data_IF_650855126306
#
_entry.id   IF_650855126306
#
_cell.length_a   1.000
_cell.length_b   1.000
_cell.length_c   1.000
_cell.angle_alpha   90.00
_cell.angle_beta   90.00
_cell.angle_gamma   90.00
#
_symmetry.space_group_name_H-M   'P 1'
#
loop_
_entity.id
_entity.type
_entity.pdbx_description
1 polymer ?
#
# COMPACT_ATOMS: atom_id res chain seq x y z
N UNK A 1 -18.13 -11.72 -5.76
CA UNK A 1 -18.76 -11.23 -7.39
C UNK A 1 -18.83 -9.19 -7.25
N UNK A 2 -19.19 -8.89 -6.61
CA UNK A 2 -19.80 -7.04 -6.72
C UNK A 2 -18.41 -6.25 -6.58
N UNK A 3 -17.36 -6.75 -6.76
CA UNK A 3 -15.90 -6.41 -7.35
C UNK A 3 -15.88 -5.69 -8.58
N UNK A 4 -16.92 -5.60 -9.00
CA UNK A 4 -15.83 -5.49 -10.58
C UNK A 4 -15.50 -4.33 -11.11
N UNK A 5 -16.01 -3.14 -10.33
CA UNK A 5 -15.72 -1.78 -11.19
C UNK A 5 -15.06 -0.92 -9.76
N UNK A 6 -14.78 -1.30 -8.54
CA UNK A 6 -14.24 -0.77 -7.60
C UNK A 6 -13.34 -1.27 -6.63
N UNK A 7 -12.60 -1.55 -7.26
CA UNK A 7 -11.45 -2.28 -6.38
C UNK A 7 -10.53 -1.98 -6.13
N UNK A 8 -9.79 -0.88 -6.17
CA UNK A 8 -8.58 -0.38 -6.28
C UNK A 8 -7.79 0.74 -5.27
N UNK A 9 -8.47 1.17 -4.62
CA UNK A 9 -8.44 2.38 -3.87
C UNK A 9 -7.53 1.86 -2.83
N UNK A 10 -7.64 0.70 -2.07
CA UNK A 10 -7.19 0.09 -0.56
C UNK A 10 -6.81 -0.92 -0.04
N UNK A 11 -5.92 -1.34 -0.65
CA UNK A 11 -4.94 -2.51 -0.05
C UNK A 11 -4.43 -2.08 1.42
N UNK A 12 -4.87 -1.42 2.57
CA UNK A 12 -4.90 -1.11 3.91
C UNK A 12 -5.29 -2.65 4.91
N UNK A 13 -4.26 -2.98 5.42
CA UNK A 13 -4.33 -3.72 6.38
C UNK A 13 -5.02 -5.16 6.06
N UNK A 14 -5.77 -6.16 7.49
CA UNK A 14 -5.85 -7.85 7.12
C UNK A 14 -7.44 -7.98 6.09
N UNK A 15 -7.96 -7.35 5.77
CA UNK A 15 -9.11 -7.18 4.79
C UNK A 15 -9.46 -7.22 3.39
N UNK A 16 -8.64 -8.50 3.09
CA UNK A 16 -7.92 -8.13 1.28
C UNK A 16 -9.20 -9.49 0.70
N UNK A 17 -9.63 -9.07 -0.01
CA UNK A 17 -10.91 -10.14 -0.81
C UNK A 17 -10.08 -10.29 -1.97
N UNK A 18 -10.11 -11.66 -2.44
CA UNK A 18 -9.30 -12.24 -3.72
C UNK A 18 -10.26 -11.46 -4.96
N UNK A 19 -9.40 -10.96 -6.03
CA UNK A 19 -10.08 -10.55 -7.18
C UNK A 19 -10.44 -11.79 -8.11
N UNK A 20 -11.63 -11.73 -7.83
CA UNK A 20 -12.55 -12.93 -8.72
C UNK A 20 -13.28 -12.84 -10.45
N UNK A 21 -12.80 -11.02 -10.11
CA UNK A 21 -13.80 -11.06 -11.85
C UNK A 21 -13.55 -11.30 -12.65
N UNK A 22 -14.40 -12.28 -13.57
CA UNK A 22 -13.70 -13.03 -14.97
C UNK A 22 -15.31 -12.10 -15.78
N UNK A 23 -16.01 -11.02 -15.50
CA UNK A 23 -16.75 -10.55 -16.45
C UNK A 23 -18.23 -11.18 -16.15
N UNK A 24 -19.07 -10.42 -16.13
CA UNK A 24 -20.74 -10.73 -16.02
C UNK A 24 -21.32 -11.89 -17.70
N UNK A 25 -20.16 -11.83 -18.23
CA UNK A 25 -20.46 -12.48 -19.63
C UNK A 25 -20.47 -14.36 -19.26
N UNK A 26 -19.27 -14.17 -18.45
CA UNK A 26 -18.39 -15.43 -17.82
C UNK A 26 -19.55 -15.98 -16.77
N UNK A 27 -19.80 -15.01 -15.88
CA UNK A 27 -20.98 -15.47 -15.15
C UNK A 27 -22.17 -16.11 -15.98
N UNK A 28 -22.89 -15.41 -16.89
CA UNK A 28 -23.88 -15.85 -17.32
C UNK A 28 -23.83 -17.34 -17.99
N UNK A 29 -22.56 -17.44 -18.80
CA UNK A 29 -21.94 -18.64 -19.57
C UNK A 29 -22.26 -20.28 -18.82
N UNK A 30 -21.47 -19.67 -17.42
CA UNK A 30 -21.35 -21.00 -16.66
C UNK A 30 -22.72 -21.88 -16.52
N UNK A 31 -23.99 -20.54 -16.21
CA UNK A 31 -25.24 -21.32 -15.74
C UNK A 31 -25.60 -22.16 -17.26
N UNK A 32 -25.27 -21.41 -18.85
CA UNK A 32 -25.43 -22.06 -19.79
C UNK A 32 -24.89 -23.39 -19.75
N UNK A 33 -23.79 -23.32 -19.59
CA UNK A 33 -23.12 -24.88 -19.32
C UNK A 33 -23.36 -25.77 -18.31
N UNK A 34 -23.86 -25.57 -17.41
CA UNK A 34 -24.56 -26.01 -16.71
C UNK A 34 -25.56 -27.08 -17.06
N UNK A 35 -26.27 -26.28 -17.56
CA UNK A 35 -27.74 -26.53 -18.00
C UNK A 35 -27.92 -27.40 -19.65
N UNK A 36 -26.40 -27.23 -20.27
CA UNK A 36 -26.31 -27.63 -21.70
C UNK A 36 -26.52 -29.22 -21.98
N UNK A 37 -27.29 -30.01 -22.35
CA UNK A 37 -27.65 -31.14 -22.45
C UNK A 37 -26.72 -31.67 -23.74
N UNK A 38 -25.88 -31.39 -24.35
CA UNK A 38 -24.57 -31.80 -24.93
C UNK A 38 -23.28 -31.41 -24.17
N UNK A 39 -23.16 -31.06 -23.30
CA UNK A 39 -22.19 -31.23 -22.05
C UNK A 39 -22.62 -32.62 -21.50
N UNK A 40 -21.88 -33.41 -21.40
CA UNK A 40 -21.72 -34.72 -20.50
C UNK A 40 -21.38 -34.58 -18.94
N UNK A 41 -22.17 -34.78 -18.03
CA UNK A 41 -21.83 -35.01 -16.50
C UNK A 41 -20.95 -35.19 -16.04
N UNK A 42 -20.08 -36.07 -17.19
CA UNK A 42 -18.68 -36.47 -16.58
C UNK A 42 -17.38 -35.55 -16.86
N UNK A 43 -17.78 -34.38 -17.88
CA UNK A 43 -17.44 -33.17 -18.25
C UNK A 43 -17.71 -31.98 -16.79
N UNK A 44 -18.88 -31.82 -16.83
CA UNK A 44 -19.50 -30.98 -15.68
C UNK A 44 -19.14 -30.89 -14.16
N UNK A 45 -19.14 -32.26 -13.87
CA UNK A 45 -19.25 -32.31 -12.31
C UNK A 45 -17.62 -32.39 -11.78
N UNK A 46 -16.58 -32.35 -12.71
CA UNK A 46 -15.29 -32.11 -12.31
C UNK A 46 -15.08 -30.68 -11.85
N UNK A 47 -15.44 -30.30 -13.30
CA UNK A 47 -15.19 -28.81 -13.27
C UNK A 47 -16.10 -27.94 -12.04
N UNK A 48 -17.68 -28.31 -11.78
CA UNK A 48 -18.36 -27.57 -10.87
C UNK A 48 -17.41 -27.87 -9.87
N UNK A 49 -17.27 -29.06 -9.65
CA UNK A 49 -16.72 -29.21 -8.08
C UNK A 49 -15.17 -28.74 -7.71
N UNK A 50 -14.36 -28.26 -9.07
CA UNK A 50 -13.42 -27.02 -9.04
C UNK A 50 -13.60 -26.12 -8.68
N UNK A 51 -15.10 -25.66 -9.23
CA UNK A 51 -15.30 -24.08 -8.78
C UNK A 51 -15.64 -23.68 -7.65
N UNK A 52 -16.44 -24.85 -6.74
CA UNK A 52 -16.74 -25.04 -4.96
C UNK A 52 -15.68 -25.37 -4.72
N UNK A 53 -14.76 -26.30 -4.85
CA UNK A 53 -13.06 -25.96 -4.30
C UNK A 53 -12.56 -24.15 -4.09
N UNK A 54 -12.69 -24.26 -5.09
CA UNK A 54 -11.85 -22.70 -5.12
C UNK A 54 -12.63 -21.97 -4.08
N UNK A 55 -14.18 -21.58 -4.50
CA UNK A 55 -14.64 -20.81 -3.75
C UNK A 55 -14.75 -20.83 -1.64
N UNK A 56 -14.82 -22.63 -1.97
CA UNK A 56 -14.17 -22.61 -0.18
C UNK A 56 -13.04 -21.94 0.00
N UNK A 57 -12.07 -22.63 -0.84
CA UNK A 57 -10.53 -22.34 -0.54
C UNK A 57 -10.20 -20.46 -0.53
N UNK A 58 -11.14 -19.53 -0.99
CA UNK A 58 -11.15 -18.07 -0.85
C UNK A 58 -11.62 -17.78 0.44
N UNK A 59 -12.37 -18.34 1.30
CA UNK A 59 -13.48 -18.56 2.22
C UNK A 59 -12.60 -19.26 3.96
N UNK A 60 -11.70 -20.23 3.43
CA UNK A 60 -10.63 -20.88 4.25
C UNK A 60 -9.51 -20.76 4.62
N UNK A 61 -8.60 -19.84 5.72
CA UNK A 61 -7.36 -19.82 5.55
C UNK A 61 -6.73 -21.00 5.60
N UNK A 62 -6.95 -21.70 6.25
CA UNK A 62 -6.48 -23.25 6.15
C UNK A 62 -5.68 -23.38 5.01
N UNK A 63 -7.12 -23.13 3.95
CA UNK A 63 -6.66 -23.68 2.34
C UNK A 63 -5.84 -22.53 1.69
N UNK A 64 -6.31 -21.32 2.12
CA UNK A 64 -5.05 -20.19 1.57
C UNK A 64 -3.56 -20.43 1.78
N UNK A 65 -3.65 -20.89 3.28
CA UNK A 65 -2.27 -21.42 3.89
C UNK A 65 -1.95 -22.55 2.91
N UNK A 66 -2.47 -23.27 2.81
CA UNK A 66 -1.50 -24.71 1.86
C UNK A 66 -1.41 -23.76 0.00
N UNK A 67 -2.53 -22.80 -0.68
CA UNK A 67 -2.41 -22.55 -1.75
C UNK A 67 -1.03 -21.47 -1.83
N UNK A 68 -0.44 -20.83 -0.86
CA UNK A 68 0.81 -19.50 -0.60
C UNK A 68 1.79 -20.74 -0.09
N UNK A 69 1.93 -22.18 -0.28
CA UNK A 69 2.74 -23.05 0.03
C UNK A 69 3.46 -23.09 1.73
N UNK A 70 2.54 -23.10 2.56
CA UNK A 70 2.75 -23.35 4.11
C UNK A 70 2.94 -22.08 4.38
N UNK A 71 2.51 -21.28 4.20
CA UNK A 71 2.47 -19.56 4.79
C UNK A 71 1.81 -18.69 4.47
N UNK A 72 0.94 -17.74 5.65
CA UNK A 72 -0.05 -17.29 5.58
C UNK A 72 0.37 -15.77 4.83
N UNK A 73 -1.03 -15.78 3.64
CA UNK A 73 -0.17 -14.51 2.86
C UNK A 73 -0.45 -13.34 4.10
N UNK A 74 0.23 -12.11 3.50
CA UNK A 74 0.30 -11.16 4.88
C UNK A 74 -0.31 -10.16 4.31
N UNK A 75 -1.10 -9.80 2.88
CA UNK A 75 -1.69 -8.56 2.73
C UNK A 75 -2.40 -9.00 0.92
N UNK A 76 -2.35 -10.23 0.30
CA UNK A 76 -2.62 -10.77 -0.67
C UNK A 76 -3.42 -12.07 -0.55
N UNK A 77 -4.35 -12.53 -0.30
CA UNK A 77 -5.28 -13.60 -0.25
C UNK A 77 -5.48 -14.14 -1.85
N UNK A 78 -5.77 -15.23 -1.34
CA UNK A 78 -6.50 -15.82 -2.96
C UNK A 78 -5.94 -15.57 -4.32
N UNK A 79 -4.44 -15.96 -4.02
CA UNK A 79 -3.53 -15.52 -5.20
C UNK A 79 -3.88 -16.66 -6.47
N UNK A 80 -4.54 -17.86 -5.61
CA UNK A 80 -5.47 -18.84 -6.18
C UNK A 80 -6.17 -18.61 -7.73
N UNK A 81 -6.98 -17.46 -7.31
CA UNK A 81 -8.06 -16.54 -8.37
C UNK A 81 -7.75 -16.57 -9.57
N UNK A 82 -7.12 -16.56 -10.26
CA UNK A 82 -6.63 -16.96 -11.77
C UNK A 82 -6.85 -18.59 -12.23
N UNK A 83 -6.71 -19.26 -11.65
CA UNK A 83 -6.95 -20.96 -11.55
C UNK A 83 -8.82 -20.74 -12.03
N UNK A 84 -9.51 -20.00 -10.94
CA UNK A 84 -10.50 -19.99 -11.10
C UNK A 84 -11.31 -19.19 -11.78
N UNK A 85 -10.98 -18.17 -12.50
CA UNK A 85 -11.17 -17.65 -13.55
C UNK A 85 -11.15 -18.07 -14.95
N UNK A 86 -9.97 -18.87 -14.86
CA UNK A 86 -9.57 -20.13 -16.13
C UNK A 86 -10.43 -21.18 -16.11
N UNK A 87 -10.90 -21.79 -15.37
CA UNK A 87 -12.62 -22.67 -15.13
C UNK A 87 -13.96 -22.30 -15.65
N UNK A 88 -13.86 -20.88 -15.21
CA UNK A 88 -15.19 -20.11 -15.57
C UNK A 88 -15.13 -20.26 -17.21
N UNK A 89 -13.88 -19.89 -17.72
CA UNK A 89 -13.59 -19.29 -18.82
C UNK A 89 -13.86 -20.62 -19.84
N UNK A 90 -12.84 -21.92 -19.37
CA UNK A 90 -13.26 -23.16 -19.91
C UNK A 90 -14.46 -23.37 -20.13
N UNK A 91 -15.44 -23.26 -18.83
CA UNK A 91 -16.85 -24.09 -18.95
C UNK A 91 -17.30 -22.72 -20.22
N UNK A 92 -17.32 -21.79 -20.17
CA UNK A 92 -17.84 -20.60 -20.99
C UNK A 92 -17.53 -20.33 -22.33
N UNK A 93 -16.24 -21.46 -22.49
CA UNK A 93 -15.93 -21.71 -24.29
C UNK A 93 -16.77 -23.20 -24.82
N UNK A 94 -16.82 -23.64 -23.53
CA UNK A 94 -17.08 -25.48 -23.77
C UNK A 94 -18.78 -24.96 -23.89
N UNK A 95 -19.45 -24.16 -23.48
CA UNK A 95 -20.76 -23.68 -23.42
C UNK A 95 -21.29 -22.90 -24.87
N UNK A 96 -20.59 -21.84 -25.40
CA UNK A 96 -20.47 -21.53 -26.44
C UNK A 96 -20.56 -22.59 -27.93
N UNK A 97 -18.94 -23.08 -27.58
CA UNK A 97 -18.41 -24.51 -28.91
C UNK A 97 -19.91 -25.15 -28.53
N UNK A 98 -20.47 -25.71 -27.78
CA UNK A 98 -21.71 -26.73 -27.50
C UNK A 98 -23.05 -26.29 -27.55
N UNK A 99 -23.38 -24.64 -28.30
CA UNK A 99 -24.19 -23.87 -28.39
C UNK A 99 -25.37 -24.73 -28.99
N UNK A 100 -25.52 -25.86 -29.70
CA UNK A 100 -27.12 -26.61 -30.20
C UNK A 100 -27.38 -27.12 -28.88
N UNK A 101 -26.53 -27.71 -27.90
CA UNK A 101 -27.51 -28.06 -26.58
C UNK A 101 -28.05 -27.05 -25.64
N UNK A 102 -27.83 -25.61 -25.93
CA UNK A 102 -28.83 -24.72 -25.17
C UNK A 102 -30.10 -23.99 -25.94
N UNK A 103 -31.01 -24.53 -25.09
CA UNK A 103 -31.96 -24.03 -25.59
C UNK A 103 -32.96 -22.35 -25.28
N UNK A 104 -33.82 -22.23 -25.48
CA UNK A 104 -34.16 -20.62 -24.55
C UNK A 104 -34.28 -20.37 -23.52
N UNK A 105 -35.08 -21.52 -22.75
CA UNK A 105 -35.35 -21.48 -21.72
C UNK A 105 -34.10 -21.47 -20.60
N UNK A 106 -33.14 -22.49 -21.40
CA UNK A 106 -31.55 -22.09 -20.91
C UNK A 106 -31.09 -20.68 -20.48
N UNK A 107 -31.05 -20.41 -21.64
CA UNK A 107 -30.31 -18.88 -21.81
C UNK A 107 -31.59 -18.24 -20.05
N UNK A 108 -32.93 -18.07 -20.11
CA UNK A 108 -33.74 -17.98 -19.16
C UNK A 108 -33.23 -17.94 -17.97
N UNK A 109 -33.83 -19.17 -17.38
CA UNK A 109 -32.70 -19.35 -15.93
C UNK A 109 -31.38 -19.29 -15.77
N UNK A 110 -30.58 -18.93 -16.71
CA UNK A 110 -29.21 -18.66 -16.73
C UNK A 110 -29.22 -17.32 -16.74
N UNK A 111 -29.94 -16.50 -17.03
CA UNK A 111 -29.74 -14.95 -16.45
C UNK A 111 -31.00 -14.48 -15.33
N UNK A 112 -31.51 -15.09 -14.97
CA UNK A 112 -32.80 -15.18 -13.84
C UNK A 112 -31.78 -15.68 -12.70
N UNK A 113 -30.97 -16.78 -12.42
CA UNK A 113 -29.66 -16.92 -11.57
C UNK A 113 -28.77 -16.24 -11.41
N UNK A 114 -27.79 -15.63 -12.26
CA UNK A 114 -27.27 -14.66 -12.33
C UNK A 114 -27.94 -13.46 -11.61
N UNK A 115 -28.85 -13.26 -12.20
CA UNK A 115 -29.61 -12.05 -11.95
C UNK A 115 -29.80 -11.93 -9.96
N UNK A 116 -30.40 -12.99 -9.60
CA UNK A 116 -30.53 -13.85 -8.33
C UNK A 116 -29.24 -13.61 -7.54
N UNK A 117 -28.19 -14.24 -7.63
CA UNK A 117 -26.86 -14.13 -7.62
C UNK A 117 -26.43 -12.63 -7.09
N UNK A 118 -26.30 -11.80 -8.39
CA UNK A 118 -26.32 -10.64 -8.28
C UNK A 118 -27.33 -9.63 -7.00
N UNK A 119 -28.41 -9.43 -6.95
CA UNK A 119 -28.84 -9.27 -5.95
C UNK A 119 -28.71 -9.84 -4.33
N UNK A 120 -28.03 -11.14 -4.31
CA UNK A 120 -27.86 -11.53 -3.19
C UNK A 120 -26.42 -11.20 -2.99
N UNK A 121 -25.42 -10.18 -3.75
CA UNK A 121 -24.01 -10.39 -3.16
C UNK A 121 -24.69 -8.67 -2.67
N UNK A 122 -25.65 -7.93 -3.70
CA UNK A 122 -26.07 -6.57 -2.70
C UNK A 122 -26.71 -6.50 -2.03
N UNK A 123 -27.25 -7.66 -1.30
CA UNK A 123 -27.96 -7.83 0.09
C UNK A 123 -26.86 -8.07 0.97
N UNK A 124 -26.13 -9.11 1.30
CA UNK A 124 -25.08 -9.45 1.86
C UNK A 124 -24.30 -9.37 1.74
N UNK A 125 -23.57 -8.50 0.76
CA UNK A 125 -22.29 -7.49 0.49
C UNK A 125 -22.45 -6.24 1.32
N UNK A 126 -21.10 -5.88 2.13
CA UNK A 126 -20.54 -4.47 2.88
C UNK A 126 -21.36 -3.53 1.73
N UNK A 127 -21.39 -2.58 2.54
CA UNK A 127 -21.82 -1.26 1.30
C UNK A 127 -20.33 -0.64 1.68
N UNK A 128 -19.70 -0.67 1.92
CA UNK A 128 -18.25 -0.13 2.09
C UNK A 128 -17.58 -0.61 0.71
N UNK A 129 -18.05 -2.01 0.43
CA UNK A 129 -17.50 -2.95 -0.83
C UNK A 129 -17.99 -3.11 -2.14
N UNK A 130 -19.42 -2.77 -1.97
CA UNK A 130 -20.49 -3.04 -3.18
C UNK A 130 -21.66 -1.66 -3.69
N UNK A 131 -20.51 -1.25 -4.80
CA UNK A 131 -21.45 0.07 -5.27
C UNK A 131 -22.48 -0.40 -6.16
N UNK A 132 -23.07 0.74 -5.51
CA UNK A 132 -25.21 0.42 -6.21
C UNK A 132 -25.16 0.54 -7.85
N UNK A 133 -24.10 1.53 -8.36
CA UNK A 133 -24.12 1.54 -9.45
C UNK A 133 -23.26 0.16 -10.36
N UNK A 134 -22.26 -0.18 -10.05
CA UNK A 134 -21.39 -1.82 -10.31
C UNK A 134 -22.58 -2.39 -10.43
N UNK A 135 -23.71 -2.60 -9.77
CA UNK A 135 -24.46 -3.59 -9.72
C UNK A 135 -25.44 -3.66 -11.23
N UNK A 136 -25.88 -2.11 -11.19
CA UNK A 136 -26.69 -1.79 -12.30
C UNK A 136 -26.12 -2.09 -13.61
N UNK A 137 -24.92 -1.84 -13.89
CA UNK A 137 -24.30 -1.87 -15.05
C UNK A 137 -24.13 -3.67 -15.03
N UNK A 138 -24.13 -4.40 -14.44
CA UNK A 138 -23.58 -5.98 -14.14
C UNK A 138 -24.92 -6.13 -14.54
N UNK A 139 -25.78 -5.78 -14.10
CA UNK A 139 -27.63 -5.97 -14.45
C UNK A 139 -27.75 -5.63 -15.83
N UNK A 140 -27.47 -5.05 -16.26
CA UNK A 140 -27.56 -4.57 -17.97
C UNK A 140 -26.55 -5.33 -18.67
N UNK A 141 -25.31 -5.78 -18.54
CA UNK A 141 -24.50 -6.37 -19.21
C UNK A 141 -25.31 -7.54 -19.49
N UNK A 142 -25.84 -8.62 -18.41
CA UNK A 142 -26.51 -9.88 -17.92
C UNK A 142 -27.90 -9.93 -18.84
N UNK A 143 -28.67 -9.00 -18.80
CA UNK A 143 -29.34 -8.29 -19.60
C UNK A 143 -28.99 -8.37 -21.19
N UNK A 144 -28.23 -7.25 -21.56
CA UNK A 144 -27.77 -7.81 -23.18
C UNK A 144 -27.19 -8.77 -23.69
N UNK A 145 -26.49 -9.88 -22.63
CA UNK A 145 -26.09 -11.23 -23.25
C UNK A 145 -27.34 -11.66 -23.82
N UNK A 146 -28.45 -12.09 -22.64
CA UNK A 146 -29.36 -13.04 -22.63
C UNK A 146 -30.70 -12.54 -23.44
N UNK A 147 -30.59 -11.30 -24.23
CA UNK A 147 -31.65 -10.92 -24.95
C UNK A 147 -30.15 -11.37 -26.85
N UNK A 148 -29.12 -10.91 -26.76
CA UNK A 148 -28.43 -11.21 -27.77
C UNK A 148 -28.01 -12.83 -27.62
N UNK A 149 -28.04 -13.73 -27.05
CA UNK A 149 -27.99 -15.41 -27.28
C UNK A 149 -29.58 -15.77 -27.23
N UNK A 150 -30.39 -15.01 -27.43
CA UNK A 150 -31.73 -15.58 -27.70
C UNK A 150 -31.94 -15.20 -29.10
N UNK A 151 -31.51 -13.82 -29.95
CA UNK A 151 -31.43 -13.56 -30.99
C UNK A 151 -30.39 -14.17 -31.90
N UNK A 152 -29.36 -15.10 -31.07
CA UNK A 152 -29.02 -16.19 -32.05
C UNK A 152 -29.52 -17.46 -32.44
N UNK A 153 -30.69 -17.49 -31.42
CA UNK A 153 -31.50 -18.38 -31.39
C UNK A 153 -32.18 -18.57 -32.33
N UNK A 154 -33.49 -17.64 -32.94
CA UNK A 154 -34.40 -17.29 -33.54
C UNK A 154 -34.23 -16.71 -34.87
N UNK A 155 -32.75 -16.21 -34.89
CA UNK A 155 -32.30 -15.51 -36.53
C UNK A 155 -32.02 -16.59 -37.06
N UNK A 156 -32.15 -16.28 -38.27
CA UNK A 156 -31.03 -17.11 -39.24
C UNK A 156 -29.59 -16.73 -39.61
N UNK A 157 -29.02 -17.72 -40.59
CA UNK A 157 -27.47 -17.38 -40.24
C UNK A 157 -26.53 -16.19 -40.42
N UNK A 158 -26.96 -15.62 -41.35
CA UNK A 158 -26.15 -14.33 -41.51
C UNK A 158 -26.47 -12.95 -40.33
N UNK A 159 -27.82 -13.06 -39.81
CA UNK A 159 -28.15 -12.24 -38.33
C UNK A 159 -27.51 -13.34 -37.26
N UNK A 160 -27.24 -14.02 -37.62
CA UNK A 160 -26.88 -14.94 -36.44
C UNK A 160 -25.09 -15.03 -36.00
N UNK A 161 -24.29 -14.36 -37.09
CA UNK A 161 -23.49 -14.26 -37.16
C UNK A 161 -23.18 -12.73 -36.73
N UNK A 162 -24.07 -11.96 -37.25
CA UNK A 162 -24.00 -10.45 -36.55
C UNK A 162 -24.17 -10.22 -34.69
N UNK A 163 -25.40 -10.99 -34.38
CA UNK A 163 -25.13 -11.39 -33.07
C UNK A 163 -24.37 -11.74 -32.64
N UNK A 164 -23.78 -12.92 -33.01
CA UNK A 164 -22.17 -13.55 -32.46
C UNK A 164 -21.30 -12.65 -32.20
N UNK A 165 -21.14 -11.55 -33.37
CA UNK A 165 -19.85 -10.65 -33.25
C UNK A 165 -20.42 -9.41 -32.44
N UNK A 166 -21.72 -9.04 -32.51
CA UNK A 166 -22.01 -7.89 -31.09
C UNK A 166 -22.03 -8.52 -29.68
N UNK A 167 -22.11 -9.82 -29.38
CA UNK A 167 -21.61 -10.07 -27.72
C UNK A 167 -20.30 -10.22 -27.87
N UNK A 168 -19.43 -10.43 -28.52
CA UNK A 168 -18.04 -9.50 -28.48
C UNK A 168 -17.99 -8.89 -28.53
N UNK A 169 -18.34 -7.65 -28.93
CA UNK A 169 -18.20 -6.19 -29.29
C UNK A 169 -18.72 -5.89 -27.06
N UNK A 170 -19.67 -6.16 -27.03
CA UNK A 170 -20.49 -5.82 -25.66
C UNK A 170 -19.11 -6.77 -24.81
N UNK A 171 -18.48 -7.92 -24.91
CA UNK A 171 -17.58 -8.47 -23.89
C UNK A 171 -16.28 -7.69 -23.51
N UNK A 172 -16.22 -7.27 -24.91
CA UNK A 172 -15.21 -6.02 -24.91
C UNK A 172 -15.13 -5.15 -24.46
N UNK A 173 -16.77 -4.29 -24.39
CA UNK A 173 -16.77 -2.91 -24.06
C UNK A 173 -17.30 -3.01 -22.80
N UNK A 174 -17.08 -4.00 -22.02
CA UNK A 174 -17.37 -4.55 -20.23
C UNK A 174 -16.42 -4.58 -19.83
N UNK A 175 -15.47 -5.63 -20.74
CA UNK A 175 -13.69 -5.59 -20.07
C UNK A 175 -13.18 -3.82 -20.33
N UNK A 176 -13.41 -3.26 -21.23
CA UNK A 176 -12.66 -1.80 -21.10
C UNK A 176 -13.47 -0.94 -20.53
N UNK A 177 -14.71 -1.09 -19.85
CA UNK A 177 -15.51 0.00 -18.42
C UNK A 177 -15.05 -0.82 -17.38
N UNK A 178 -14.82 -2.09 -17.09
CA UNK A 178 -14.01 -2.63 -15.93
C UNK A 178 -13.15 -2.09 -15.74
N UNK A 179 -11.91 -1.94 -16.90
CA UNK A 179 -10.36 -1.56 -16.95
C UNK A 179 -10.68 -0.23 -16.40
N UNK A 180 -11.35 0.81 -16.68
CA UNK A 180 -11.05 2.15 -16.58
C UNK A 180 -11.50 2.02 -15.26
N UNK A 181 -12.90 1.86 -15.03
CA UNK A 181 -12.98 1.73 -14.23
C UNK A 181 -12.26 1.21 -12.53
N UNK A 182 -11.35 -0.24 -12.78
CA UNK A 182 -10.80 -0.48 -11.92
C UNK A 182 -9.04 -0.06 -12.18
N UNK A 183 -8.91 0.39 -13.11
CA UNK A 183 -7.28 0.44 -13.54
C UNK A 183 -7.11 2.35 -13.85
N UNK A 184 -7.35 2.55 -13.42
CA UNK A 184 -7.62 3.79 -14.33
C UNK A 184 -7.72 5.33 -12.61
N UNK A 185 -8.13 4.47 -12.03
CA UNK A 185 -8.16 5.13 -10.35
C UNK A 185 -6.39 5.14 -9.91
N UNK A 186 -5.82 5.33 -10.50
CA UNK A 186 -4.65 5.89 -9.93
C UNK A 186 -4.23 7.00 -9.99
N UNK A 187 -3.18 7.03 -9.63
CA UNK A 187 -2.44 8.87 -9.46
C UNK A 187 -2.58 9.52 -10.81
N UNK A 188 -2.74 10.66 -10.64
CA UNK A 188 -2.39 10.93 -12.58
C UNK A 188 -0.97 11.27 -12.78
N UNK A 189 -0.85 11.01 -13.87
CA UNK A 189 0.98 11.70 -14.49
C UNK A 189 1.43 12.86 -13.91
N UNK A 190 0.32 13.84 -13.96
CA UNK A 190 1.11 15.42 -13.65
C UNK A 190 0.85 15.44 -12.24
N UNK A 191 0.23 14.83 -11.36
CA UNK A 191 0.71 14.39 -9.70
C UNK A 191 1.18 13.67 -9.60
N UNK A 192 1.68 12.79 -9.78
CA UNK A 192 3.54 11.90 -9.84
C UNK A 192 4.49 12.17 -10.35
N UNK A 193 4.74 13.78 -11.10
CA UNK A 193 5.75 14.72 -11.65
C UNK A 193 5.67 15.96 -11.58
N UNK A 194 4.68 16.10 -10.59
CA UNK A 194 5.23 17.43 -10.31
C UNK A 194 5.96 18.15 -9.45
N UNK A 195 6.55 17.25 -8.73
CA UNK A 195 8.18 17.54 -8.44
C UNK A 195 9.40 17.91 -8.78
N UNK A 196 9.24 16.75 -10.23
CA UNK A 196 10.34 16.65 -10.67
C UNK A 196 11.59 17.45 -11.08
N UNK A 197 10.93 18.40 -11.60
CA UNK A 197 11.65 19.82 -11.78
C UNK A 197 12.85 20.08 -10.54
N UNK A 198 11.43 20.38 -9.35
CA UNK A 198 12.38 21.01 -8.42
C UNK A 198 13.64 20.36 -7.96
N UNK A 199 13.37 19.25 -7.69
CA UNK A 199 13.92 17.52 -7.02
C UNK A 199 15.05 17.44 -7.47
N UNK A 200 15.00 17.30 -9.02
CA UNK A 200 16.48 17.81 -10.52
C UNK A 200 17.33 18.84 -9.98
N UNK A 201 16.62 19.98 -9.51
CA UNK A 201 17.57 21.15 -9.55
C UNK A 201 18.33 21.06 -8.21
N UNK A 202 17.45 20.78 -6.66
CA UNK A 202 18.02 20.26 -5.70
C UNK A 202 19.01 19.35 -5.61
N UNK A 203 18.69 17.96 -6.42
CA UNK A 203 19.86 17.10 -6.53
C UNK A 203 21.19 17.64 -7.19
N UNK A 204 20.83 18.58 -8.21
CA UNK A 204 22.05 18.88 -8.41
C UNK A 204 23.37 19.75 -7.37
N UNK A 205 22.53 20.48 -6.70
CA UNK A 205 22.77 21.31 -5.57
C UNK A 205 23.70 20.76 -4.89
N UNK A 206 22.68 19.69 -4.22
CA UNK A 206 23.19 18.62 -3.17
C UNK A 206 24.55 18.11 -3.77
N UNK A 207 25.29 17.64 -5.34
CA UNK A 207 25.96 16.87 -6.12
C UNK A 207 26.53 18.14 -5.91
N UNK A 208 26.69 19.22 -5.90
CA UNK A 208 27.53 20.81 -6.39
C UNK A 208 28.60 21.25 -4.88
N UNK A 209 27.10 20.80 -3.58
CA UNK A 209 27.81 21.02 -2.43
C UNK A 209 28.68 19.62 -1.71
N UNK A 210 28.35 18.12 -2.46
CA UNK A 210 29.33 17.26 -2.00
C UNK A 210 30.40 17.07 -2.71
N UNK A 211 30.50 17.63 -3.73
CA UNK A 211 32.07 18.07 -4.59
C UNK A 211 32.47 18.98 -3.82
N UNK A 212 32.24 20.04 -3.86
CA UNK A 212 33.16 21.40 -2.88
C UNK A 212 33.55 20.50 -1.25
N UNK A 213 32.56 19.81 -0.45
CA UNK A 213 32.73 19.36 0.86
C UNK A 213 33.69 17.76 0.54
N UNK A 214 34.13 17.41 0.10
CA UNK A 214 35.08 17.06 -0.66
C UNK A 214 34.83 15.17 -0.04
N UNK A 215 33.13 15.60 0.15
CA UNK A 215 32.97 14.16 0.58
C UNK A 215 32.89 13.04 -0.37
N UNK A 216 32.37 11.46 -0.04
CA UNK A 216 32.37 10.18 -0.91
C UNK A 216 30.85 10.19 -1.31
N UNK A 217 30.42 9.16 -1.04
CA UNK A 217 28.99 8.45 -1.31
C UNK A 217 28.14 9.18 -0.21
N UNK A 218 27.17 9.96 -0.77
CA UNK A 218 25.76 9.93 0.23
C UNK A 218 24.96 9.44 0.07
N UNK A 219 23.85 9.63 1.02
CA UNK A 219 22.28 9.67 0.84
C UNK A 219 21.59 10.91 1.03
N UNK A 220 20.26 11.02 0.08
CA UNK A 220 19.40 12.12 0.02
C UNK A 220 18.11 11.02 0.71
N UNK A 221 17.22 12.15 1.30
CA UNK A 221 16.01 11.28 1.97
C UNK A 221 14.93 12.31 1.67
N UNK A 222 14.04 12.22 1.44
CA UNK A 222 12.14 12.83 1.43
C UNK A 222 11.69 12.52 2.61
N UNK A 223 11.50 13.67 2.93
CA UNK A 223 10.58 13.92 4.55
C UNK A 223 9.00 13.94 4.40
N UNK A 224 9.04 14.39 3.13
CA UNK A 224 7.18 13.82 2.40
C UNK A 224 7.20 13.22 1.51
N UNK A 225 7.34 12.10 1.37
CA UNK A 225 8.17 11.26 0.00
C UNK A 225 6.17 10.51 -0.35
N UNK A 226 6.17 11.01 -1.86
CA UNK A 226 5.01 10.20 -1.90
C UNK A 226 4.64 8.50 -2.04
N UNK A 227 6.19 7.67 -2.50
CA UNK A 227 5.98 6.16 -2.12
C UNK A 227 7.47 6.19 -0.86
N UNK A 228 7.74 4.87 -0.99
CA UNK A 228 9.01 4.41 0.05
C UNK A 228 9.99 4.02 -1.07
N UNK A 229 9.82 4.28 -2.54
CA UNK A 229 10.65 4.01 -3.54
C UNK A 229 10.89 5.24 -4.29
N UNK A 230 10.68 6.88 -3.62
CA UNK A 230 10.36 8.06 -4.66
C UNK A 230 12.09 8.04 -4.99
N UNK A 231 13.16 7.44 -4.53
CA UNK A 231 14.94 7.35 -5.15
C UNK A 231 14.55 7.14 -6.34
N UNK A 232 14.42 5.85 -6.57
CA UNK A 232 13.77 5.42 -7.95
C UNK A 232 13.28 6.59 -9.24
N UNK A 233 12.24 6.96 -8.46
CA UNK A 233 11.67 8.41 -9.46
C UNK A 233 12.25 9.09 -9.67
N UNK A 234 13.27 9.88 -8.43
CA UNK A 234 14.05 10.97 -8.59
C UNK A 234 15.46 10.66 -9.12
N UNK A 235 15.93 9.60 -8.81
CA UNK A 235 17.45 9.38 -9.30
C UNK A 235 18.12 9.38 -8.01
N UNK A 236 17.85 9.58 -6.94
CA UNK A 236 19.47 9.45 -5.52
C UNK A 236 19.08 8.22 -5.11
N UNK A 237 20.45 8.08 -4.24
CA UNK A 237 20.16 7.15 -3.72
C UNK A 237 19.76 7.52 -1.84
N UNK A 238 18.62 6.08 -1.58
CA UNK A 238 17.72 6.60 0.02
C UNK A 238 18.29 5.37 0.55
N UNK A 239 18.33 5.27 1.82
CA UNK A 239 18.10 4.47 3.19
C UNK A 239 16.65 4.44 3.04
N UNK A 240 15.50 4.47 2.77
CA UNK A 240 14.13 4.08 2.71
C UNK A 240 14.49 2.95 1.30
N UNK A 241 13.27 2.18 1.93
CA UNK A 241 12.78 1.00 0.44
C UNK A 241 12.01 0.29 1.47
N UNK A 242 11.00 0.53 0.07
CA UNK A 242 9.64 -1.25 -0.20
C UNK A 242 10.01 -1.90 -0.84
N UNK A 243 10.17 -3.20 -0.58
CA UNK A 243 10.48 -4.86 -1.38
C UNK A 243 10.18 -5.74 -0.67
N UNK A 244 9.54 -6.47 -1.44
CA UNK A 244 8.97 -7.78 -0.99
C UNK A 244 10.06 -9.04 -0.61
N UNK A 245 11.39 -8.35 -1.09
CA UNK A 245 12.75 -9.21 -0.74
C UNK A 245 13.46 -8.33 0.17
N UNK A 246 13.31 -7.37 1.01
CA UNK A 246 13.91 -6.27 1.75
C UNK A 246 14.26 -7.37 3.21
N UNK A 247 15.94 -7.29 3.76
CA UNK A 247 15.90 -7.81 4.95
C UNK A 247 15.09 -7.33 5.73
N UNK A 248 14.93 -8.51 6.73
CA UNK A 248 14.30 -8.05 7.71
C UNK A 248 14.83 -7.88 9.03
N UNK A 249 16.10 -8.12 9.12
CA UNK A 249 17.07 -7.79 10.21
C UNK A 249 17.03 -6.17 10.27
N UNK A 250 17.58 -5.56 8.96
CA UNK A 250 17.71 -4.43 8.74
C UNK A 250 16.21 -3.86 9.12
N UNK A 251 15.43 -4.01 9.06
CA UNK A 251 13.90 -3.34 9.12
C UNK A 251 13.87 -3.43 10.90
N UNK A 252 14.48 -4.32 11.10
CA UNK A 252 14.49 -4.40 12.96
C UNK A 252 15.49 -3.70 13.20
N UNK A 253 16.41 -3.36 12.93
CA UNK A 253 17.76 -2.28 13.35
C UNK A 253 17.26 -0.98 13.02
N UNK A 254 16.37 -0.14 12.31
CA UNK A 254 15.38 0.87 11.95
C UNK A 254 14.54 0.52 12.84
N UNK A 255 13.67 -0.14 13.45
CA UNK A 255 12.70 -0.22 14.53
C UNK A 255 13.47 0.29 15.82
N UNK A 256 14.68 -0.34 16.45
CA UNK A 256 15.56 -0.93 17.31
C UNK A 256 16.49 1.18 17.51
N UNK A 257 16.00 1.55 16.28
CA UNK A 257 16.98 2.93 16.48
C UNK A 257 15.73 4.07 15.85
N UNK A 258 14.36 3.63 16.37
CA UNK A 258 13.58 4.49 16.51
C UNK A 258 12.59 4.76 15.27
N UNK A 259 13.10 4.10 14.04
CA UNK A 259 12.76 4.56 13.02
C UNK A 259 11.89 3.66 12.42
N UNK A 260 10.97 4.26 11.05
CA UNK A 260 10.04 3.35 11.24
C UNK A 260 10.55 2.34 10.06
N UNK A 261 9.87 1.34 10.46
CA UNK A 261 10.09 -0.31 9.82
C UNK A 261 9.24 -1.16 9.98
N UNK A 262 9.18 -2.03 9.26
CA UNK A 262 7.68 -2.76 8.54
C UNK A 262 8.00 -4.56 8.10
N UNK A 263 7.04 -5.41 7.64
CA UNK A 263 7.48 -6.52 7.28
C UNK A 263 8.16 -6.50 5.71
N UNK A 264 7.64 -5.06 4.68
CA UNK A 264 8.40 -4.99 3.51
C UNK A 264 8.80 -3.67 3.34
N UNK A 265 9.42 -2.85 4.46
CA UNK A 265 9.78 -1.87 4.35
C UNK A 265 10.67 -1.33 5.79
N UNK A 266 11.58 -0.53 4.99
CA UNK A 266 12.08 0.25 6.65
C UNK A 266 12.23 1.88 5.85
N UNK A 267 11.76 2.83 6.65
CA UNK A 267 11.95 3.86 6.26
C UNK A 267 12.35 5.31 7.21
N UNK A 268 12.70 6.06 6.82
CA UNK A 268 13.52 7.15 7.60
C UNK A 268 12.99 8.45 8.69
N UNK A 269 11.20 7.94 8.62
CA UNK A 269 10.72 8.39 9.45
C UNK A 269 11.37 8.41 10.74
N UNK A 270 11.48 9.18 11.51
CA UNK A 270 12.14 8.55 13.15
C UNK A 270 13.30 8.54 13.20
N UNK A 271 14.12 9.01 12.23
CA UNK A 271 15.53 9.22 12.28
C UNK A 271 15.65 10.86 13.23
N UNK A 272 17.06 9.81 14.11
CA UNK A 272 17.76 10.93 15.14
C UNK A 272 19.09 11.75 14.16
N UNK A 273 19.82 12.73 14.59
CA UNK A 273 20.96 13.01 14.18
C UNK A 273 21.89 11.54 14.38
N UNK A 274 21.92 10.43 15.08
CA UNK A 274 22.98 9.59 14.79
C UNK A 274 22.72 9.16 13.87
N UNK A 275 21.43 8.32 13.87
CA UNK A 275 21.00 7.42 12.82
C UNK A 275 20.87 7.98 11.52
N UNK A 276 21.04 9.15 11.16
CA UNK A 276 21.18 9.73 9.93
C UNK A 276 22.88 9.87 9.14
N UNK A 277 23.69 10.01 10.83
CA UNK A 277 25.29 10.09 10.29
C UNK A 277 25.29 8.73 9.96
N UNK A 278 24.86 8.01 10.33
CA UNK A 278 25.27 6.41 10.46
C UNK A 278 24.97 5.61 9.08
N UNK A 279 23.73 5.93 8.70
CA UNK A 279 23.07 5.86 6.85
C UNK A 279 23.91 6.63 6.59
N UNK A 280 24.94 7.88 6.17
CA UNK A 280 24.86 8.29 5.58
C UNK A 280 24.21 9.66 4.67
N UNK A 281 23.49 9.45 5.64
CA UNK A 281 22.21 10.50 4.98
C UNK A 281 22.88 12.19 4.84
N UNK A 282 23.02 12.72 4.07
CA UNK A 282 23.64 14.09 3.93
C UNK A 282 23.05 14.83 3.80
N UNK A 283 21.83 14.40 2.88
CA UNK A 283 20.45 15.45 2.15
C UNK A 283 19.26 14.76 2.18
N UNK A 284 18.50 16.37 2.71
CA UNK A 284 17.17 15.71 2.83
C UNK A 284 16.25 16.95 2.52
N UNK A 285 15.77 16.24 1.29
CA UNK A 285 14.35 17.12 0.95
C UNK A 285 12.90 17.09 1.78
N UNK A 286 12.57 18.31 1.65
CA UNK A 286 11.13 18.33 2.37
C UNK A 286 10.41 19.55 1.08
N UNK A 287 9.15 19.48 0.98
CA UNK A 287 8.08 19.94 0.92
C UNK A 287 7.43 21.75 1.46
N UNK A 288 7.81 21.71 3.01
CA UNK A 288 7.81 22.22 3.92
C UNK A 288 9.02 22.59 4.48
N UNK A 289 9.23 24.01 5.26
CA UNK A 289 10.36 24.78 5.55
C UNK A 289 10.22 24.16 6.96
N UNK A 290 11.47 23.63 7.00
CA UNK A 290 11.83 22.64 8.62
C UNK A 290 12.65 23.75 9.63
N UNK A 291 12.09 23.70 10.95
CA UNK A 291 12.73 24.58 11.95
C UNK A 291 14.26 24.53 11.88
N UNK A 292 14.76 25.98 11.85
CA UNK A 292 16.25 25.58 12.03
C UNK A 292 16.60 24.92 13.38
N UNK A 293 18.14 24.37 12.68
CA UNK A 293 18.59 23.05 13.90
C UNK A 293 19.97 23.07 13.70
N UNK A 294 20.73 23.19 14.97
CA UNK A 294 22.00 23.09 14.89
C UNK A 294 22.53 21.73 13.94
N UNK A 295 21.88 20.62 13.65
CA UNK A 295 21.78 19.43 13.10
C UNK A 295 21.98 19.46 11.65
N UNK A 296 21.14 20.61 11.25
CA UNK A 296 20.92 20.87 9.72
C UNK A 296 21.03 22.01 9.49
N UNK A 297 21.68 22.44 8.36
CA UNK A 297 21.58 23.75 7.04
C UNK A 297 20.67 23.64 5.79
N UNK A 298 19.84 24.77 6.01
CA UNK A 298 19.23 25.21 4.61
C UNK A 298 20.34 25.39 3.48
N UNK A 299 20.34 24.58 2.25
CA UNK A 299 21.37 25.06 1.34
C UNK A 299 20.53 25.66 -0.03
N UNK A 300 19.88 25.52 -0.31
CA UNK A 300 18.75 25.67 -1.47
C UNK A 300 17.33 25.60 -1.19
N UNK A 301 16.94 26.10 -2.11
CA UNK A 301 15.56 26.13 -2.31
C UNK A 301 14.91 25.92 -4.33
N UNK A 302 13.71 25.62 -4.46
CA UNK A 302 13.31 25.43 -5.55
C UNK A 302 11.38 25.09 -5.84
N UNK A 303 11.22 25.88 -6.22
CA UNK A 303 9.52 25.80 -6.00
C UNK A 303 8.85 25.96 -4.76
N UNK A 304 8.54 25.21 -4.14
CA UNK A 304 7.92 24.88 -2.88
C UNK A 304 8.75 23.93 -2.01
N UNK A 305 9.84 23.23 -2.80
CA UNK A 305 10.29 22.37 -1.95
C UNK A 305 12.01 23.25 -1.56
N UNK A 306 12.62 22.51 -0.47
CA UNK A 306 13.85 22.97 0.15
C UNK A 306 14.92 21.95 0.07
N UNK A 307 15.95 22.14 0.23
CA UNK A 307 17.18 21.08 0.76
C UNK A 307 17.97 21.39 1.42
N UNK A 308 18.21 20.78 3.02
CA UNK A 308 19.02 20.72 3.59
C UNK A 308 20.10 19.73 3.58
N UNK A 309 21.19 20.18 4.02
CA UNK A 309 22.52 19.08 4.72
C UNK A 309 22.42 19.04 6.36
N UNK A 310 22.52 17.96 6.28
CA UNK A 310 23.03 17.21 7.60
C UNK A 310 24.52 17.54 8.03
N UNK A 311 24.73 18.28 8.89
CA UNK A 311 25.94 18.87 9.41
C UNK A 311 27.03 17.73 9.94
N UNK A 312 26.76 16.30 10.46
CA UNK A 312 27.11 15.68 11.00
C UNK A 312 27.05 13.72 10.03
N UNK A 313 27.20 14.32 8.95
CA UNK A 313 26.88 13.24 8.04
C UNK A 313 28.38 11.90 8.09
N UNK A 314 28.38 10.60 8.01
CA UNK A 314 29.63 10.43 8.17
C UNK A 314 29.37 9.35 6.90
N UNK A 315 30.76 9.04 6.33
CA UNK A 315 30.98 8.04 5.16
C UNK A 315 30.38 6.99 5.44
N UNK A 316 30.49 6.36 3.85
CA UNK A 316 29.50 4.89 3.86
C UNK A 316 30.51 3.73 4.52
N UNK A 317 31.62 3.97 4.76
CA UNK A 317 32.55 3.74 5.76
C UNK A 317 33.72 4.01 6.75
N UNK A 318 33.44 3.65 7.69
CA UNK A 318 34.21 4.45 8.61
C UNK A 318 34.97 3.55 9.87
N UNK A 319 36.09 3.48 10.17
CA UNK A 319 36.73 2.85 11.28
C UNK A 319 36.44 3.04 12.97
N UNK A 320 35.74 1.53 13.60
CA UNK A 320 35.71 1.63 14.85
C UNK A 320 35.95 0.53 15.77
N UNK A 321 35.93 0.65 16.89
CA UNK A 321 36.36 -0.47 17.84
C UNK A 321 35.30 -1.98 17.94
N UNK A 322 36.29 -2.57 16.96
CA UNK A 322 35.61 -3.86 17.38
C UNK A 322 34.75 -4.69 18.22
N UNK A 323 35.61 -4.37 19.67
CA UNK A 323 34.85 -4.73 20.64
C UNK A 323 33.71 -4.31 20.96
N UNK A 324 33.86 -2.67 20.82
CA UNK A 324 32.85 -2.04 21.15
C UNK A 324 31.80 -2.60 20.47
N UNK A 325 31.84 -2.78 19.42
CA UNK A 325 30.17 -2.81 18.51
C UNK A 325 29.82 -4.42 18.30
N UNK A 326 30.76 -5.25 18.62
CA UNK A 326 30.77 -6.80 18.80
C UNK A 326 29.97 -7.33 20.29
N UNK A 327 29.97 -6.41 21.40
CA UNK A 327 28.90 -6.17 22.51
C UNK A 327 27.34 -5.41 21.99
N UNK A 328 27.63 -4.50 21.01
CA UNK A 328 26.30 -3.99 20.97
C UNK A 328 25.10 -4.79 20.19
N UNK A 329 23.47 -4.86 21.29
CA UNK A 329 22.23 -5.28 20.47
C UNK A 329 21.39 -4.45 20.50
N UNK A 330 20.44 -4.49 19.32
CA UNK A 330 19.45 -3.89 19.22
C UNK A 330 18.08 -4.42 19.91
N UNK A 331 17.43 -3.69 20.57
CA UNK A 331 16.13 -4.07 20.96
C UNK A 331 15.16 -3.06 20.30
N UNK A 332 14.08 -3.98 19.81
CA UNK A 332 12.68 -2.73 19.67
C UNK A 332 11.84 -2.89 20.50
N UNK A 333 12.24 -3.35 21.87
CA UNK A 333 11.28 -3.62 23.39
C UNK A 333 12.01 -2.03 23.83
N UNK A 334 13.63 -1.68 23.97
CA UNK A 334 13.86 -0.41 24.78
C UNK A 334 14.86 -0.08 23.43
N UNK A 335 14.32 0.97 23.17
CA UNK A 335 14.78 1.81 21.61
C UNK A 335 15.77 2.76 22.23
N UNK A 336 15.33 3.53 23.71
CA UNK A 336 16.45 4.37 23.84
C UNK A 336 17.54 3.79 24.78
N UNK A 337 17.39 3.10 25.04
CA UNK A 337 18.52 1.90 25.61
C UNK A 337 19.42 1.35 24.32
N UNK A 338 18.77 1.09 23.18
CA UNK A 338 19.85 0.62 22.17
C UNK A 338 20.40 1.82 21.27
N UNK A 339 19.68 3.14 21.02
CA UNK A 339 20.45 3.75 20.67
C UNK A 339 21.29 4.57 21.55
N UNK A 340 21.01 4.79 22.91
CA UNK A 340 22.57 5.43 23.74
C UNK A 340 23.70 3.81 24.26
N UNK A 341 23.52 3.33 24.09
CA UNK A 341 24.56 1.98 23.98
C UNK A 341 24.98 2.23 22.24
N UNK A 342 24.27 2.39 21.35
CA UNK A 342 24.76 2.33 19.93
C UNK A 342 25.27 3.59 20.27
N UNK A 343 25.69 4.67 20.61
CA UNK A 343 26.13 5.99 20.60
C UNK A 343 27.72 5.95 21.43
N UNK A 344 27.45 5.11 22.98
CA UNK A 344 28.61 4.78 23.23
C UNK A 344 29.88 3.89 22.77
N UNK A 345 28.89 2.52 21.96
CA UNK A 345 29.57 1.53 21.11
C UNK A 345 30.45 2.57 20.16
N UNK A 346 29.90 3.45 19.99
CA UNK A 346 30.68 4.73 18.92
C UNK A 346 31.67 5.51 19.27
N UNK A 347 32.11 5.61 20.74
CA UNK A 347 32.80 6.32 21.06
C UNK A 347 32.84 7.50 21.69
N UNK A 348 31.18 7.54 21.59
CA UNK A 348 30.56 9.27 22.13
C UNK A 348 30.64 8.97 24.05
N UNK A 349 31.24 10.29 24.60
CA UNK A 349 30.59 10.57 25.78
C UNK A 349 29.56 10.74 25.83
N UNK A 350 28.56 10.43 26.77
CA UNK A 350 26.94 10.74 27.08
C UNK A 350 26.42 10.12 26.41
N UNK A 351 24.97 10.14 26.96
CA UNK A 351 23.72 9.91 25.68
C UNK A 351 23.42 10.60 24.77
N UNK A 352 22.90 9.88 24.10
CA UNK A 352 21.85 10.69 22.67
C UNK A 352 20.55 11.32 23.19
N UNK A 353 19.78 10.41 23.80
CA UNK A 353 18.38 10.44 24.27
C UNK A 353 18.67 11.03 25.99
N UNK A 354 17.67 11.31 26.76
CA UNK A 354 17.31 11.38 28.32
C UNK A 354 16.10 11.62 28.12
N UNK A 355 15.38 10.89 29.19
CA UNK A 355 14.26 11.03 29.53
C UNK A 355 13.61 12.35 29.84
N UNK A 356 13.05 12.76 29.47
CA UNK A 356 12.27 14.35 29.79
C UNK A 356 11.20 14.21 31.05
N UNK A 357 11.50 15.39 32.15
CA UNK A 357 10.99 15.65 33.38
C UNK A 357 9.63 16.51 32.68
N UNK A 358 8.78 15.88 32.27
CA UNK A 358 7.06 17.21 31.87
C UNK A 358 6.12 16.33 32.10
N UNK A 359 5.28 17.37 32.62
CA UNK A 359 3.70 17.19 33.69
C UNK A 359 3.31 16.86 32.21
N UNK A 360 2.68 15.18 31.75
CA UNK A 360 1.84 15.32 31.01
C UNK A 360 0.29 15.17 31.81
N UNK A 361 -0.45 15.55 30.97
CA UNK A 361 -2.06 15.35 30.63
C UNK A 361 -2.60 15.01 29.48
N UNK A 362 -3.28 13.35 30.01
CA UNK A 362 -3.08 12.45 28.46
C UNK A 362 -4.53 12.77 28.96
N UNK A 363 -6.10 12.67 27.93
CA UNK A 363 -7.37 12.27 27.97
C UNK A 363 -7.72 11.55 26.65
N UNK A 364 -8.69 10.40 26.36
CA UNK A 364 -8.61 9.75 25.33
C UNK A 364 -8.40 10.93 23.86
N UNK A 365 -7.39 10.20 22.99
CA UNK A 365 -7.18 10.85 22.03
C UNK A 365 -6.35 12.27 22.23
N UNK A 366 -5.94 12.97 23.51
CA UNK A 366 -5.36 13.85 23.26
C UNK A 366 -4.22 13.99 24.49
N UNK A 367 -2.93 14.37 23.84
CA UNK A 367 -1.98 14.80 25.49
C UNK A 367 -1.35 16.39 25.46
N UNK A 368 -1.09 16.97 26.46
CA UNK A 368 -0.55 17.87 26.81
C UNK A 368 0.82 17.64 27.55
N UNK A 369 1.59 18.29 26.89
CA UNK A 369 3.27 18.15 27.71
C UNK A 369 3.66 19.47 28.19
N UNK A 370 3.90 19.60 29.61
CA UNK A 370 4.30 21.06 29.79
C UNK A 370 6.16 21.29 29.69
N UNK A 371 6.56 21.46 29.17
CA UNK A 371 8.29 21.38 28.86
C UNK A 371 8.55 22.27 30.32
N UNK A 372 9.32 21.63 31.09
CA UNK A 372 10.50 22.23 31.83
C UNK A 372 11.92 23.16 31.78
N UNK A 373 12.66 22.40 30.82
CA UNK A 373 13.66 23.30 30.47
C UNK A 373 14.11 23.29 29.08
N UNK A 374 14.65 24.18 28.76
CA UNK A 374 15.09 23.97 27.34
C UNK A 374 15.37 23.46 26.80
N UNK A 375 15.20 22.82 25.42
CA UNK A 375 16.23 21.71 24.94
C UNK A 375 15.80 21.57 23.47
N UNK A 376 15.95 20.13 22.95
CA UNK A 376 15.68 19.80 21.60
C UNK A 376 14.95 18.38 21.93
N UNK A 377 13.23 18.44 21.88
CA UNK A 377 12.96 17.41 21.84
C UNK A 377 11.97 16.17 20.90
N UNK A 378 12.19 15.06 21.49
CA UNK A 378 11.02 14.03 20.83
C UNK A 378 10.06 13.24 21.60
N UNK A 379 9.06 13.30 20.69
CA UNK A 379 7.90 12.02 21.65
C UNK A 379 8.20 10.82 21.07
N UNK A 380 8.39 9.19 22.08
CA UNK A 380 8.20 8.67 22.01
C UNK A 380 6.28 7.65 22.19
N UNK A 381 6.10 7.23 21.20
CA UNK A 381 4.41 6.60 21.95
C UNK A 381 4.31 5.25 22.38
N UNK A 382 3.72 4.92 22.99
CA UNK A 382 3.31 3.21 22.86
C UNK A 382 2.39 2.68 21.70
N UNK A 383 1.29 3.17 21.71
CA UNK A 383 0.21 3.09 20.90
C UNK A 383 -0.23 4.39 20.65
N UNK A 384 -0.87 4.01 19.12
CA UNK A 384 -1.85 5.11 18.52
C UNK A 384 -2.86 4.31 17.58
N UNK A 385 -3.97 5.04 18.20
CA UNK A 385 -5.19 4.59 17.37
C UNK A 385 -5.29 5.01 16.23
N UNK A 386 -5.13 5.95 16.02
CA UNK A 386 -5.20 7.02 14.76
C UNK A 386 -4.01 6.68 13.79
N UNK A 387 -3.78 6.72 12.67
CA UNK A 387 -2.95 6.69 11.53
C UNK A 387 -2.03 8.30 11.17
N UNK A 388 -2.56 8.97 11.81
CA UNK A 388 -2.04 10.50 12.30
C UNK A 388 -1.96 11.01 13.13
N UNK A 389 -0.93 11.80 13.36
CA UNK A 389 -0.80 12.87 14.83
C UNK A 389 -0.79 14.59 14.64
N UNK A 390 -1.57 14.85 15.27
CA UNK A 390 -1.23 16.28 15.09
C UNK A 390 -0.17 17.30 16.35
N UNK A 391 0.76 17.60 16.18
CA UNK A 391 1.88 18.45 17.02
C UNK A 391 1.42 19.47 17.09
N UNK A 392 1.12 20.22 17.88
CA UNK A 392 0.61 22.08 17.99
C UNK A 392 1.52 22.29 19.42
N UNK A 393 2.57 23.37 18.96
CA UNK A 393 3.26 24.24 20.04
C UNK A 393 2.76 25.36 20.28
N UNK A 394 2.87 25.69 21.52
CA UNK A 394 2.31 27.49 22.23
C UNK A 394 2.77 28.38 20.93
N UNK A 395 3.87 28.38 20.96
CA UNK A 395 4.54 28.93 19.82
C UNK A 395 3.86 29.68 18.33
N UNK A 396 3.09 28.78 17.89
CA UNK A 396 2.28 28.61 16.47
C UNK A 396 2.81 27.65 15.74
N UNK A 397 4.09 27.08 16.36
CA UNK A 397 4.30 25.84 15.55
C UNK A 397 3.61 24.71 15.35
N UNK A 398 3.34 24.14 13.89
CA UNK A 398 2.18 22.54 13.66
C UNK A 398 2.77 21.73 12.84
N UNK A 399 2.44 20.62 13.36
CA UNK A 399 3.29 19.43 12.19
C UNK A 399 1.86 18.51 12.07
N UNK A 400 1.93 17.84 11.18
CA UNK A 400 1.21 16.67 11.02
C UNK A 400 1.98 15.60 10.91
N UNK A 401 2.22 14.74 11.79
CA UNK A 401 2.60 12.87 11.41
C UNK A 401 1.57 11.88 10.75
N UNK A 402 1.91 11.81 9.62
CA UNK A 402 1.42 10.23 8.96
C UNK A 402 1.79 8.72 9.24
N UNK A 403 0.92 8.00 9.27
CA UNK A 403 1.64 6.73 9.40
C UNK A 403 1.80 6.24 10.88
N UNK A 404 1.61 7.05 11.38
CA UNK A 404 1.83 7.28 13.21
C UNK A 404 1.57 5.56 13.69
N UNK A 405 0.76 4.77 13.52
CA UNK A 405 0.43 3.18 13.47
C UNK A 405 1.91 2.19 13.61
N UNK A 406 2.53 2.91 12.60
CA UNK A 406 4.22 1.84 12.18
C UNK A 406 4.97 2.64 13.87
N UNK A 407 4.64 3.50 14.82
CA UNK A 407 5.25 3.72 15.67
C UNK A 407 6.69 3.77 15.49
N UNK A 408 7.27 5.58 15.01
CA UNK A 408 8.57 5.97 14.97
C UNK A 408 8.49 7.10 16.10
N UNK A 409 9.60 7.93 16.11
CA UNK A 409 10.13 8.82 16.41
C UNK A 409 9.50 10.39 16.72
N UNK A 410 8.70 10.80 17.19
CA UNK A 410 8.08 12.39 16.61
C UNK A 410 9.20 13.08 16.90
N UNK A 411 9.49 14.10 15.75
CA UNK A 411 10.36 14.92 16.45
C UNK A 411 9.56 16.07 16.86
N UNK A 412 9.66 17.11 18.05
CA UNK A 412 9.01 18.05 18.47
C UNK A 412 10.03 19.45 18.72
N UNK A 413 11.05 19.75 18.14
CA UNK A 413 11.72 20.29 18.03
C UNK A 413 12.80 21.00 18.82
N UNK A 414 13.35 22.04 18.82
CA UNK A 414 13.86 23.18 19.92
C UNK A 414 12.69 23.74 20.92
N UNK A 415 12.44 23.35 21.95
CA UNK A 415 11.45 23.80 22.79
C UNK A 415 12.24 24.61 24.18
N UNK A 416 10.90 25.48 24.47
CA UNK A 416 11.85 26.50 25.67
C UNK A 416 11.22 26.29 26.88
N UNK A 417 11.34 26.55 28.49
CA UNK A 417 10.72 25.99 29.36
C UNK A 417 9.69 26.93 29.45
N UNK A 418 8.64 26.21 29.80
CA UNK A 418 7.28 26.67 30.05
C UNK A 418 6.52 26.55 28.55
N UNK A 419 6.83 26.43 27.42
CA UNK A 419 5.91 25.74 26.15
C UNK A 419 5.73 24.82 26.48
N UNK A 420 4.23 24.72 26.04
CA UNK A 420 2.78 23.91 26.25
C UNK A 420 3.31 22.90 24.75
N UNK A 421 3.12 21.55 24.72
CA UNK A 421 2.65 20.84 23.53
C UNK A 421 1.48 20.45 23.47
N UNK A 422 0.96 20.49 22.51
CA UNK A 422 -0.22 19.78 22.16
C UNK A 422 -0.51 18.28 21.57
N UNK A 423 -0.58 17.21 21.48
CA UNK A 423 -0.59 16.27 20.63
C UNK A 423 -2.22 15.35 20.40
N UNK A 424 -2.69 15.68 19.38
CA UNK A 424 -3.90 15.06 18.92
C UNK A 424 -4.16 13.94 18.03
N UNK A 425 -4.82 13.05 18.17
CA UNK A 425 -4.83 11.77 17.55
C UNK A 425 -6.05 12.53 16.32
#
# INVERSE_FOLDING_TARGET
>A
LGRGAAVTSVYTGNDHWPNLYAGAFSLFLVWIYVLNRRISWKEKVPRIAMLAFFLVSFAENQLDYIWHGMHFPQALPGRQSFLYSFVLLSMGFAAVRKRKGTKIWHIAVAAIVSMMLLLLSGWYGDETVTEPVSLVITALFICVYAVTFVLTKITGKKKRLAFAQFAVFVAVAELAINMAATGFGTTSRVAYTEKQTDYENLLETAKEDNEETGSGFYRVEDTERKTKNDDSLYGYASATIFSSLMNLDVSHLFQSLFMEGGKNFYCYNGATPLSSSLFSVKYMLSDSALEESPYRTLIGGSGSSFLYRNNYSLPLGFVMDEQAIANWTSSTADRMASLNSLTSALGAEGQMLYPATCVTDANAGDTTIDIAEDGYYYADYISCTSDTLTVNRSDGWTKQYSKTSHRYLIELGECKALSLIHISE
#
